data_IF_082266945283
#
_entry.id   IF_082266945283
#
_cell.length_a   1.000
_cell.length_b   1.000
_cell.length_c   1.000
_cell.angle_alpha   90.00
_cell.angle_beta   90.00
_cell.angle_gamma   90.00
#
_symmetry.space_group_name_H-M   'P 1'
#
loop_
_entity.id
_entity.type
_entity.pdbx_description
1 polymer ?
#
# COMPACT_ATOMS: atom_id res chain seq x y z
N UNK A 1 -11.04 -3.02 -6.14
CA UNK A 1 -10.56 -4.05 -5.93
C UNK A 1 -11.41 -4.57 -4.75
N UNK A 2 -11.32 -5.77 -4.27
CA UNK A 2 -12.02 -6.60 -3.54
C UNK A 2 -10.94 -7.66 -3.11
N UNK A 3 -9.78 -7.95 -2.07
CA UNK A 3 -8.84 -8.69 -1.84
C UNK A 3 -9.98 -9.85 -1.24
N UNK A 4 -9.74 -11.46 -1.64
CA UNK A 4 -9.87 -12.52 -0.94
C UNK A 4 -8.60 -13.36 -1.30
N UNK A 5 -9.20 -14.70 -0.34
CA UNK A 5 -7.62 -15.19 0.11
C UNK A 5 -7.50 -16.16 -1.44
N UNK A 6 -8.47 -16.07 -2.27
CA UNK A 6 -7.99 -16.56 -3.90
C UNK A 6 -8.36 -16.13 -4.96
N UNK A 7 -8.78 -14.73 -4.86
CA UNK A 7 -9.29 -13.88 -5.66
C UNK A 7 -8.94 -12.36 -5.54
N UNK A 8 -9.39 -11.80 -6.59
CA UNK A 8 -9.05 -10.19 -6.56
C UNK A 8 -10.30 -9.66 -7.45
N UNK A 9 -10.76 -8.50 -7.46
CA UNK A 9 -11.18 -7.46 -8.49
C UNK A 9 -10.36 -6.69 -9.33
N UNK A 10 -9.78 -7.11 -10.37
CA UNK A 10 -8.96 -6.62 -11.42
C UNK A 10 -9.62 -5.69 -12.46
N UNK A 11 -8.99 -4.63 -12.62
CA UNK A 11 -8.69 -3.33 -13.60
C UNK A 11 -7.81 -3.52 -14.48
N UNK A 12 -8.02 -3.94 -15.51
CA UNK A 12 -6.90 -3.41 -16.08
C UNK A 12 -7.11 -2.19 -17.58
N UNK A 13 -6.33 -1.20 -17.86
CA UNK A 13 -6.76 -0.58 -19.06
C UNK A 13 -5.19 -0.58 -19.65
N UNK A 14 -5.48 -0.36 -20.84
CA UNK A 14 -4.45 -0.31 -22.16
C UNK A 14 -4.90 0.48 -23.20
N UNK A 15 -3.43 1.05 -23.98
CA UNK A 15 -4.13 1.68 -25.14
C UNK A 15 -3.92 0.87 -26.42
N UNK A 16 -4.37 0.38 -27.02
CA UNK A 16 -3.48 -0.57 -28.65
C UNK A 16 -4.04 0.76 -29.43
N UNK A 17 -2.52 0.89 -30.21
CA UNK A 17 -2.70 1.78 -31.18
C UNK A 17 -2.56 1.15 -32.69
N UNK A 18 -3.71 0.85 -33.46
CA UNK A 18 -2.62 0.40 -35.04
C UNK A 18 -2.64 1.90 -36.04
N UNK A 19 -1.50 1.51 -36.13
CA UNK A 19 -0.75 2.22 -37.48
C UNK A 19 -1.48 2.79 -38.44
N UNK A 20 -2.94 2.10 -38.66
CA UNK A 20 -3.76 2.43 -39.83
C UNK A 20 -5.07 2.74 -39.33
N UNK A 21 -5.71 3.71 -39.82
CA UNK A 21 -7.20 3.98 -39.48
C UNK A 21 -7.81 3.25 -40.36
N UNK A 22 -7.86 1.64 -39.84
CA UNK A 22 -8.87 0.38 -41.25
C UNK A 22 -9.15 -0.10 -39.42
N UNK A 23 -10.70 -0.83 -39.89
CA UNK A 23 -11.33 -1.28 -38.65
C UNK A 23 -10.72 -2.37 -38.62
N UNK A 24 -9.76 -3.00 -37.61
CA UNK A 24 -9.54 -4.38 -37.19
C UNK A 24 -10.19 -5.27 -36.40
N UNK A 25 -10.93 -6.24 -36.51
CA UNK A 25 -11.34 -6.82 -35.68
C UNK A 25 -10.75 -7.51 -34.76
N UNK A 26 -10.89 -7.72 -33.28
CA UNK A 26 -9.97 -8.41 -32.69
C UNK A 26 -10.72 -9.55 -32.04
N UNK A 27 -11.05 -11.06 -31.77
CA UNK A 27 -11.65 -11.73 -31.09
C UNK A 27 -11.32 -11.57 -29.87
N UNK A 28 -12.57 -12.25 -28.21
CA UNK A 28 -12.42 -12.28 -27.48
C UNK A 28 -11.12 -12.95 -26.77
N UNK A 29 -10.13 -12.48 -25.99
CA UNK A 29 -8.71 -12.98 -25.84
C UNK A 29 -8.63 -13.17 -24.01
N UNK A 30 -7.75 -14.05 -23.70
CA UNK A 30 -7.37 -14.04 -22.03
C UNK A 30 -6.03 -13.68 -22.13
N UNK A 31 -5.59 -12.61 -21.38
CA UNK A 31 -4.25 -12.34 -20.63
C UNK A 31 -4.06 -13.17 -19.75
N UNK A 32 -2.70 -13.78 -20.01
CA UNK A 32 -2.19 -14.66 -19.04
C UNK A 32 -1.11 -13.94 -17.84
N UNK A 33 -1.41 -13.47 -16.89
CA UNK A 33 -0.25 -12.54 -15.87
C UNK A 33 0.62 -13.59 -14.95
N UNK A 34 1.72 -13.13 -15.37
CA UNK A 34 3.35 -14.05 -14.72
C UNK A 34 4.13 -13.28 -13.81
N UNK A 35 4.50 -13.62 -12.98
CA UNK A 35 5.88 -13.26 -12.48
C UNK A 35 7.09 -13.87 -13.62
N UNK A 36 8.00 -12.81 -13.62
CA UNK A 36 9.63 -13.28 -14.63
C UNK A 36 10.28 -14.64 -14.50
N UNK A 37 10.17 -14.45 -12.95
CA UNK A 37 10.78 -16.19 -12.26
C UNK A 37 9.70 -17.16 -12.80
N UNK A 38 8.58 -17.10 -13.00
CA UNK A 38 7.56 -18.31 -12.86
C UNK A 38 7.35 -18.06 -14.28
N UNK A 39 7.65 -19.12 -15.48
CA UNK A 39 7.16 -20.15 -16.73
C UNK A 39 6.12 -19.10 -17.30
N UNK A 40 5.87 -19.09 -18.28
CA UNK A 40 4.63 -18.26 -18.68
C UNK A 40 3.62 -19.95 -18.54
N UNK A 41 3.94 -20.80 -18.51
CA UNK A 41 2.89 -21.82 -18.57
C UNK A 41 2.57 -22.07 -16.80
N UNK A 42 2.58 -20.84 -16.08
CA UNK A 42 2.10 -21.11 -14.76
C UNK A 42 1.44 -19.81 -14.73
N UNK A 43 0.44 -19.02 -15.13
CA UNK A 43 0.22 -17.48 -14.78
C UNK A 43 -0.39 -17.32 -13.14
N UNK A 44 -0.02 -16.27 -12.60
CA UNK A 44 -0.80 -15.71 -11.22
C UNK A 44 -2.40 -15.36 -11.45
N UNK A 45 -2.62 -15.36 -12.56
CA UNK A 45 -4.06 -15.10 -13.42
C UNK A 45 -3.93 -14.38 -14.42
N UNK A 46 -5.37 -14.77 -14.82
CA UNK A 46 -6.24 -15.12 -16.65
C UNK A 46 -7.28 -13.73 -16.37
N UNK A 47 -6.66 -12.92 -17.07
CA UNK A 47 -8.09 -11.89 -17.32
C UNK A 47 -8.85 -11.62 -19.02
N UNK A 48 -9.80 -11.62 -18.32
CA UNK A 48 -10.84 -11.83 -19.89
C UNK A 48 -10.86 -10.80 -20.98
N UNK A 49 -10.39 -10.74 -21.96
CA UNK A 49 -10.77 -9.11 -22.60
C UNK A 49 -12.10 -9.43 -23.74
N UNK A 50 -12.99 -8.72 -23.63
CA UNK A 50 -13.98 -8.66 -24.92
C UNK A 50 -13.07 -8.17 -26.21
N UNK A 51 -13.69 -8.75 -27.37
CA UNK A 51 -13.69 -8.62 -28.72
C UNK A 51 -14.46 -7.41 -28.84
N UNK A 52 -13.29 -6.49 -29.51
CA UNK A 52 -13.43 -5.53 -29.71
C UNK A 52 -13.04 -5.04 -31.68
N UNK A 53 -13.63 -4.30 -32.16
CA UNK A 53 -13.09 -3.82 -33.61
C UNK A 53 -12.44 -2.27 -33.68
N UNK A 54 -11.42 -2.07 -33.69
CA UNK A 54 -10.45 -1.03 -33.84
C UNK A 54 -10.21 -0.28 -34.78
N UNK A 55 -10.10 0.81 -35.28
CA UNK A 55 -9.57 1.66 -35.89
C UNK A 55 -8.84 3.02 -36.02
N UNK A 56 -7.57 3.30 -35.93
CA UNK A 56 -6.65 3.58 -34.92
C UNK A 56 -6.64 3.10 -33.72
N UNK A 57 -7.03 4.13 -32.70
CA UNK A 57 -6.81 3.85 -30.99
C UNK A 57 -7.56 3.38 -30.63
N UNK A 58 -7.63 2.24 -29.72
CA UNK A 58 -8.93 1.70 -28.90
C UNK A 58 -7.87 1.46 -26.98
N UNK A 59 -9.11 1.95 -26.44
CA UNK A 59 -8.90 1.22 -24.88
C UNK A 59 -9.38 -0.27 -24.91
N UNK A 60 -8.72 -0.71 -25.13
CA UNK A 60 -8.17 -2.49 -24.22
C UNK A 60 -8.40 -2.44 -23.03
N UNK A 61 -9.55 -3.25 -21.71
CA UNK A 61 -9.42 -3.88 -20.60
C UNK A 61 -10.52 -4.17 -19.95
N UNK A 62 -10.53 -4.63 -18.56
CA UNK A 62 -11.90 -4.65 -17.81
C UNK A 62 -11.98 -4.17 -16.57
N UNK A 63 -12.91 -3.74 -16.17
CA UNK A 63 -13.07 -3.12 -14.72
C UNK A 63 -13.80 -4.58 -14.17
N UNK A 64 -13.66 -4.05 -13.02
CA UNK A 64 -13.68 -4.98 -11.90
C UNK A 64 -14.05 -6.40 -12.11
N UNK A 65 -12.87 -6.92 -12.90
CA UNK A 65 -13.55 -8.39 -12.91
C UNK A 65 -12.69 -8.88 -12.16
N UNK A 66 -14.16 -10.12 -11.66
CA UNK A 66 -13.53 -11.33 -10.21
C UNK A 66 -12.23 -12.09 -11.38
N UNK A 67 -11.25 -12.05 -10.65
CA UNK A 67 -10.11 -12.76 -11.61
C UNK A 67 -9.65 -13.46 -9.91
N UNK A 68 -9.35 -15.23 -10.50
CA UNK A 68 -9.29 -16.27 -9.51
C UNK A 68 -7.58 -16.05 -9.50
N UNK A 69 -6.97 -16.81 -8.74
CA UNK A 69 -5.35 -16.06 -8.65
C UNK A 69 -4.69 -17.68 -8.53
N UNK A 70 -3.15 -17.95 -8.87
CA UNK A 70 -3.04 -18.82 -8.47
C UNK A 70 -1.70 -18.30 -7.09
N UNK A 71 -2.62 -18.97 -6.25
CA UNK A 71 -1.82 -18.07 -4.95
C UNK A 71 -0.46 -18.02 -4.81
N UNK A 72 0.12 -19.42 -5.16
CA UNK A 72 1.83 -19.31 -5.14
C UNK A 72 2.51 -18.29 -5.57
N UNK A 73 2.02 -18.48 -6.64
CA UNK A 73 2.98 -17.17 -7.79
C UNK A 73 2.16 -15.92 -7.73
N UNK A 74 1.07 -15.49 -7.38
CA UNK A 74 0.37 -14.31 -7.18
C UNK A 74 1.16 -13.68 -5.55
N UNK A 75 1.92 -14.77 -4.97
CA UNK A 75 2.31 -14.33 -3.50
C UNK A 75 3.85 -13.81 -3.77
N UNK A 76 4.27 -14.37 -4.64
CA UNK A 76 5.41 -14.38 -5.17
C UNK A 76 5.82 -12.76 -5.91
N UNK A 77 4.39 -12.83 -6.58
CA UNK A 77 4.56 -11.31 -7.30
C UNK A 77 4.31 -9.89 -6.35
N UNK A 78 3.55 -10.18 -5.50
CA UNK A 78 2.96 -9.24 -4.43
C UNK A 78 4.45 -9.23 -3.38
N UNK A 79 5.38 -10.03 -3.44
CA UNK A 79 6.58 -10.03 -2.56
C UNK A 79 7.38 -9.13 -3.07
N UNK A 80 7.22 -9.73 -4.38
CA UNK A 80 8.44 -8.50 -5.89
C UNK A 80 7.91 -7.40 -5.46
N UNK A 81 6.78 -7.10 -5.67
CA UNK A 81 5.84 -5.41 -5.78
C UNK A 81 5.80 -4.71 -4.53
N UNK A 82 6.53 -5.85 -3.40
CA UNK A 82 6.19 -5.01 -1.89
C UNK A 82 7.83 -4.65 -1.94
N UNK A 83 8.94 -5.52 -2.08
CA UNK A 83 10.45 -5.36 -1.73
C UNK A 83 11.28 -4.79 -2.47
N UNK A 84 10.47 -5.07 -4.02
CA UNK A 84 11.46 -4.54 -5.11
C UNK A 84 11.32 -3.11 -5.40
N UNK A 85 13.05 -2.53 -6.18
CA UNK A 85 12.47 -0.85 -7.04
C UNK A 85 11.86 -1.24 -8.10
N UNK A 86 12.00 -2.16 -8.65
CA UNK A 86 11.25 -2.88 -10.10
C UNK A 86 11.08 -3.82 -9.99
N UNK A 87 9.86 -4.17 -10.74
CA UNK A 87 9.36 -5.57 -10.98
C UNK A 87 9.16 -5.92 -12.02
N UNK A 88 9.21 -6.95 -12.96
CA UNK A 88 9.02 -7.53 -14.17
C UNK A 88 7.72 -8.02 -13.78
N UNK A 89 6.42 -8.31 -14.87
CA UNK A 89 5.56 -8.78 -15.32
C UNK A 89 5.09 -9.57 -16.67
N UNK A 90 5.26 -10.83 -16.91
CA UNK A 90 4.92 -11.54 -18.04
C UNK A 90 3.62 -11.52 -18.67
N UNK A 91 3.30 -10.51 -19.38
CA UNK A 91 1.75 -10.82 -20.22
C UNK A 91 1.97 -11.38 -21.85
N UNK A 92 0.90 -12.64 -21.93
CA UNK A 92 1.21 -13.29 -22.47
C UNK A 92 -0.26 -13.71 -23.12
N UNK A 93 -0.93 -13.74 -24.22
CA UNK A 93 -2.04 -13.95 -24.79
C UNK A 93 -1.64 -14.40 -26.72
N UNK A 94 -2.76 -15.34 -27.16
CA UNK A 94 -2.49 -15.98 -28.13
C UNK A 94 -4.30 -15.03 -28.66
N UNK A 95 -4.32 -14.75 -29.92
CA UNK A 95 -5.72 -13.95 -30.45
C UNK A 95 -5.66 -14.10 -32.00
N UNK A 96 -6.91 -13.99 -32.75
CA UNK A 96 -7.02 -13.68 -34.11
C UNK A 96 -7.72 -12.56 -34.05
N UNK A 97 -7.26 -11.44 -35.21
CA UNK A 97 -7.39 -10.61 -35.64
C UNK A 97 -7.80 -10.70 -36.81
N UNK A 98 -8.89 -9.64 -37.49
CA UNK A 98 -9.15 -9.88 -38.72
C UNK A 98 -9.50 -8.36 -39.54
N UNK A 99 -8.73 -8.35 -40.97
CA UNK A 99 -8.78 -7.48 -41.77
C UNK A 99 -9.78 -7.56 -42.86
N UNK A 100 -11.20 -7.07 -42.44
CA UNK A 100 -12.10 -8.11 -43.24
C UNK A 100 -12.08 -9.25 -43.40
N UNK A 101 -12.19 -10.60 -44.72
CA UNK A 101 -11.88 -11.42 -44.86
C UNK A 101 -10.99 -11.86 -44.17
N UNK A 102 -9.34 -11.34 -44.33
CA UNK A 102 -8.27 -11.48 -43.48
C UNK A 102 -8.02 -12.19 -42.12
N UNK A 103 -7.25 -12.82 -42.11
CA UNK A 103 -7.40 -13.49 -40.80
C UNK A 103 -5.85 -13.53 -40.55
N UNK A 104 -5.57 -13.05 -39.05
CA UNK A 104 -4.32 -13.06 -38.88
C UNK A 104 -4.00 -13.83 -37.36
N UNK A 105 -3.72 -14.94 -36.95
CA UNK A 105 -3.00 -15.30 -35.35
C UNK A 105 -1.97 -14.23 -34.79
N UNK A 106 -2.39 -13.49 -33.77
CA UNK A 106 -1.22 -12.80 -33.44
C UNK A 106 -0.81 -12.97 -32.05
N UNK A 107 -0.06 -13.44 -31.59
CA UNK A 107 0.69 -13.67 -30.27
C UNK A 107 1.54 -12.21 -29.71
N UNK A 108 0.53 -11.95 -28.29
CA UNK A 108 1.33 -11.21 -27.37
C UNK A 108 2.52 -11.72 -26.75
N UNK A 109 3.38 -11.22 -26.56
CA UNK A 109 4.26 -11.75 -25.38
C UNK A 109 5.15 -10.95 -24.61
N UNK A 110 4.73 -9.71 -23.68
CA UNK A 110 5.31 -8.74 -23.58
C UNK A 110 6.10 -8.83 -22.01
N UNK A 111 7.20 -8.24 -22.05
CA UNK A 111 7.64 -7.99 -20.54
C UNK A 111 6.97 -6.43 -19.82
N UNK A 112 6.55 -6.56 -18.67
CA UNK A 112 6.78 -4.99 -18.43
C UNK A 112 7.18 -4.91 -17.34
N UNK A 113 8.13 -4.01 -17.60
CA UNK A 113 8.66 -3.34 -16.14
C UNK A 113 8.24 -2.59 -15.43
N UNK A 114 8.03 -2.18 -13.93
CA UNK A 114 7.11 -1.08 -13.55
C UNK A 114 8.07 -1.12 -12.01
N UNK A 115 7.71 0.04 -11.73
CA UNK A 115 8.36 0.25 -10.23
C UNK A 115 7.36 -0.49 -9.61
N UNK A 116 8.20 -0.92 -8.10
CA UNK A 116 7.53 -2.01 -6.99
C UNK A 116 7.60 -0.84 -5.97
N UNK A 117 7.33 -1.03 -5.04
CA UNK A 117 7.00 0.07 -3.81
C UNK A 117 8.52 -0.11 -2.71
N UNK A 118 9.63 -0.95 -3.28
CA UNK A 118 10.50 -0.50 -2.49
C UNK A 118 10.87 -0.50 -0.81
N UNK A 119 10.13 -1.91 -0.10
CA UNK A 119 9.98 -2.07 0.83
C UNK A 119 9.26 -0.63 1.50
N UNK A 120 8.64 0.39 0.85
CA UNK A 120 7.54 1.47 1.24
C UNK A 120 8.97 2.54 1.94
N UNK A 121 10.21 2.53 0.95
CA UNK A 121 11.28 4.04 1.35
C UNK A 121 10.45 4.91 0.92
N UNK A 122 10.96 5.76 2.57
CA UNK A 122 10.06 7.15 2.36
C UNK A 122 8.45 7.19 3.13
N UNK A 123 8.85 5.89 4.20
CA UNK A 123 7.90 5.74 4.91
C UNK A 123 8.04 6.41 6.10
N UNK A 124 7.11 7.12 6.37
CA UNK A 124 6.85 8.53 7.96
C UNK A 124 6.15 8.94 8.47
N UNK A 125 6.05 9.28 9.95
CA UNK A 125 5.44 9.37 10.71
C UNK A 125 4.85 11.01 10.50
N UNK A 126 4.31 11.81 11.29
CA UNK A 126 3.30 13.18 11.10
C UNK A 126 2.25 12.82 12.21
N UNK A 127 2.13 14.26 12.91
CA UNK A 127 1.20 14.42 13.58
C UNK A 127 1.01 13.50 14.47
N UNK A 128 1.78 13.13 15.48
CA UNK A 128 1.87 12.47 16.33
C UNK A 128 1.37 12.85 17.34
N UNK A 129 0.57 12.36 18.24
CA UNK A 129 -0.67 12.64 19.60
C UNK A 129 -0.59 11.18 20.76
N UNK A 130 -0.27 11.69 21.85
CA UNK A 130 -1.12 10.51 22.71
C UNK A 130 -2.39 10.79 23.14
N UNK A 131 -2.96 10.29 23.39
CA UNK A 131 -4.21 10.44 24.05
C UNK A 131 -3.89 10.23 25.59
N UNK A 132 -4.34 11.39 26.03
CA UNK A 132 -4.41 10.69 27.75
C UNK A 132 -5.43 11.60 28.57
N UNK A 133 -6.47 10.98 28.95
CA UNK A 133 -6.98 9.58 29.05
C UNK A 133 -7.17 8.72 27.41
N UNK A 134 -6.81 7.64 27.45
CA UNK A 134 -7.00 6.70 26.07
C UNK A 134 -8.52 6.91 25.66
N UNK A 135 -8.64 6.67 24.51
CA UNK A 135 -10.13 6.45 23.96
C UNK A 135 -11.06 5.33 24.65
N UNK A 136 -12.41 5.26 24.46
CA UNK A 136 -12.80 3.97 24.66
C UNK A 136 -12.22 2.25 24.34
N UNK A 137 -11.94 2.81 22.84
CA UNK A 137 -11.66 1.36 22.35
C UNK A 137 -10.23 1.28 22.53
N UNK A 138 -9.54 2.07 23.61
CA UNK A 138 -8.06 1.97 24.08
C UNK A 138 -6.85 2.42 23.80
N UNK A 139 -7.80 3.14 22.10
CA UNK A 139 -6.22 4.09 21.31
C UNK A 139 -5.94 5.16 22.30
N UNK A 140 -4.28 4.86 22.77
CA UNK A 140 -3.88 6.09 23.26
C UNK A 140 -2.71 6.97 22.68
N UNK A 141 -2.09 6.33 21.59
CA UNK A 141 -1.37 7.14 20.18
C UNK A 141 -2.02 7.11 18.77
N UNK A 142 -1.89 8.21 18.47
CA UNK A 142 -2.50 8.23 16.82
C UNK A 142 -1.27 9.36 16.30
N UNK A 143 -1.60 8.85 14.72
CA UNK A 143 -0.66 9.90 13.67
C UNK A 143 -0.90 10.02 12.72
N UNK A 144 -0.40 10.32 11.62
CA UNK A 144 -1.25 10.45 10.02
C UNK A 144 0.71 9.32 9.24
N UNK A 145 0.32 8.66 9.30
CA UNK A 145 1.55 8.02 8.34
C UNK A 145 1.37 8.18 6.70
N UNK A 146 2.59 8.29 5.93
CA UNK A 146 3.22 8.67 4.51
C UNK A 146 3.40 7.25 4.23
N UNK A 147 2.48 6.37 3.19
CA UNK A 147 3.23 5.52 2.16
C UNK A 147 3.05 5.89 0.64
N UNK A 148 4.46 5.57 0.59
CA UNK A 148 4.96 6.05 -1.15
C UNK A 148 4.26 5.03 -1.91
N UNK A 149 4.17 5.40 -3.07
CA UNK A 149 3.52 4.34 -4.60
C UNK A 149 4.49 4.84 -5.44
N UNK A 150 5.15 4.63 -6.01
CA UNK A 150 6.41 5.08 -7.33
C UNK A 150 5.06 4.40 -8.15
N UNK A 151 4.53 3.00 -8.17
CA UNK A 151 3.72 2.10 -9.24
C UNK A 151 3.27 3.03 -9.89
N UNK A 152 2.44 2.46 -10.81
CA UNK A 152 1.05 2.88 -11.22
C UNK A 152 -0.02 2.01 -10.88
N UNK A 153 0.06 1.21 -10.04
CA UNK A 153 -0.61 0.45 -9.77
C UNK A 153 -1.37 0.36 -8.36
N UNK A 154 -3.26 0.98 -8.21
CA UNK A 154 -3.33 0.91 -6.95
C UNK A 154 -4.29 -0.42 -6.23
N UNK A 155 -3.34 -0.21 -5.05
CA UNK A 155 -3.52 -1.16 -4.34
C UNK A 155 -4.25 -1.44 -2.93
N UNK A 156 -5.98 -2.22 -2.97
CA UNK A 156 -6.41 -2.32 -2.09
C UNK A 156 -6.11 -3.20 -0.72
N UNK A 157 -5.67 -3.07 0.19
CA UNK A 157 -5.22 -4.12 1.11
C UNK A 157 -6.06 -4.13 2.55
N UNK A 158 -6.70 -3.43 3.07
CA UNK A 158 -7.86 -3.15 3.63
C UNK A 158 -7.29 -2.63 5.20
N UNK A 159 -7.76 -3.50 5.95
CA UNK A 159 -7.23 -3.30 7.25
C UNK A 159 -6.01 -3.97 8.02
N UNK A 160 -4.68 -3.06 8.51
CA UNK A 160 -3.18 -3.70 8.66
C UNK A 160 -3.38 -3.54 10.04
N UNK A 161 -2.96 -4.61 10.59
CA UNK A 161 -2.23 -4.60 11.96
C UNK A 161 -0.45 -4.68 12.38
N UNK A 162 0.23 -3.77 12.61
CA UNK A 162 1.58 -3.40 12.99
C UNK A 162 2.07 -3.95 14.59
N UNK A 163 2.77 -4.31 14.74
CA UNK A 163 3.80 -4.38 16.16
C UNK A 163 4.48 -3.28 15.92
N UNK A 164 4.29 -2.36 16.94
CA UNK A 164 5.78 -1.54 17.33
C UNK A 164 6.72 -1.91 17.89
N UNK A 165 7.80 -1.76 17.50
CA UNK A 165 8.68 -1.69 18.68
C UNK A 165 10.17 -0.62 18.43
N UNK A 166 11.07 -0.41 19.74
CA UNK A 166 11.88 0.05 20.31
C UNK A 166 13.31 -0.48 20.34
N UNK A 167 14.36 -0.32 19.39
CA UNK A 167 15.60 -1.10 19.86
C UNK A 167 14.81 -2.75 19.86
N UNK A 168 14.10 -3.49 19.16
CA UNK A 168 13.38 -4.56 19.17
C UNK A 168 12.49 -4.96 20.20
N UNK A 169 12.34 -4.63 21.27
CA UNK A 169 11.22 -3.77 22.43
C UNK A 169 9.91 -4.52 21.71
N UNK A 170 9.12 -4.89 21.53
CA UNK A 170 7.58 -4.73 21.54
C UNK A 170 6.71 -3.91 22.19
N UNK A 171 6.41 -2.28 22.04
CA UNK A 171 5.92 -1.37 22.93
C UNK A 171 4.68 -1.14 22.86
N UNK A 172 3.92 -1.70 21.73
CA UNK A 172 2.41 -1.41 21.68
C UNK A 172 2.00 -2.33 20.17
N UNK A 173 0.87 -2.15 19.50
CA UNK A 173 0.41 -2.34 18.32
C UNK A 173 -0.18 -1.04 17.70
N UNK A 174 -0.37 -1.12 16.40
CA UNK A 174 -1.10 0.02 15.72
C UNK A 174 -2.00 -0.50 14.42
N UNK A 175 -2.67 0.10 13.85
CA UNK A 175 -3.69 -0.45 13.12
C UNK A 175 -3.94 0.92 12.07
N UNK A 176 -3.93 0.20 10.90
CA UNK A 176 -4.01 1.08 9.45
C UNK A 176 -5.77 0.73 9.18
N UNK A 177 -6.56 1.39 8.93
CA UNK A 177 -8.45 0.89 8.38
C UNK A 177 -8.03 1.58 6.89
N UNK A 178 -8.82 0.57 6.59
CA UNK A 178 -9.18 0.67 4.95
C UNK A 178 -8.19 1.21 3.79
N UNK A 179 -7.09 0.75 4.30
CA UNK A 179 -5.90 1.33 3.53
C UNK A 179 -5.75 0.85 2.10
N UNK A 180 -5.67 1.86 1.39
CA UNK A 180 -6.06 1.64 -0.36
C UNK A 180 -4.32 2.67 -0.62
N UNK A 181 -3.82 2.04 -1.71
CA UNK A 181 -2.49 2.74 -1.99
C UNK A 181 -2.72 3.00 -3.56
N UNK A 182 -2.38 3.88 -3.53
CA UNK A 182 -2.94 5.18 -4.66
C UNK A 182 -1.75 5.23 -5.38
N UNK A 183 -1.04 5.14 -6.75
CA UNK A 183 0.33 5.94 -7.12
C UNK A 183 0.32 7.19 -6.56
N UNK A 184 1.45 7.46 -6.33
CA UNK A 184 1.99 9.12 -5.63
C UNK A 184 2.50 8.76 -3.76
N UNK A 185 2.33 9.93 -3.51
CA UNK A 185 2.38 10.12 -1.97
C UNK A 185 1.32 10.32 -1.27
N UNK A 186 0.88 9.21 -0.28
CA UNK A 186 -0.84 9.74 0.33
C UNK A 186 -0.42 9.13 2.14
N UNK A 187 -1.11 9.98 2.33
CA UNK A 187 -1.31 9.71 4.06
C UNK A 187 -2.44 9.11 4.40
N UNK A 188 -1.77 8.38 5.69
CA UNK A 188 -3.34 7.61 5.97
C UNK A 188 -3.06 7.61 7.97
N UNK A 189 -4.25 8.14 8.31
CA UNK A 189 -4.74 8.11 9.83
C UNK A 189 -4.16 6.29 10.35
N UNK A 190 -3.22 6.47 11.53
CA UNK A 190 -2.53 5.52 12.50
C UNK A 190 -2.98 5.20 13.68
N UNK A 191 -3.95 4.19 14.30
CA UNK A 191 -4.29 4.24 15.40
C UNK A 191 -3.59 3.40 16.30
N UNK A 192 -3.00 3.48 17.06
CA UNK A 192 -1.92 3.06 18.04
C UNK A 192 -2.58 2.48 19.91
N UNK A 193 -1.75 1.57 20.24
CA UNK A 193 -1.81 1.11 21.19
C UNK A 193 -0.81 1.04 22.26
N UNK A 194 -0.05 1.87 23.09
CA UNK A 194 0.85 1.70 23.15
C UNK A 194 0.90 1.56 24.72
N UNK A 195 1.67 0.55 25.18
CA UNK A 195 2.19 0.22 26.75
C UNK A 195 3.47 1.22 27.39
N UNK A 196 2.72 1.98 27.82
CA UNK A 196 3.27 3.58 28.28
C UNK A 196 4.38 2.92 29.78
N UNK A 197 3.68 2.01 30.48
CA UNK A 197 4.45 1.68 31.50
C UNK A 197 5.53 0.92 31.13
N UNK A 198 5.50 0.04 30.22
CA UNK A 198 6.81 -0.65 29.59
C UNK A 198 7.84 0.31 28.94
N UNK A 199 7.25 0.91 28.08
CA UNK A 199 8.16 2.26 27.64
C UNK A 199 9.16 3.07 28.61
N UNK A 200 8.39 3.20 29.84
CA UNK A 200 8.65 4.05 31.25
C UNK A 200 9.63 3.19 31.45
N UNK A 201 9.22 1.58 31.86
CA UNK A 201 10.51 0.53 32.85
C UNK A 201 11.26 0.07 31.93
N UNK A 202 11.93 0.44 30.66
CA UNK A 202 12.92 0.39 29.45
C UNK A 202 13.48 1.46 28.92
N UNK A 203 12.89 2.99 30.11
CA UNK A 203 13.42 4.38 29.17
C UNK A 203 14.85 4.03 29.64
N UNK A 204 15.78 4.01 30.27
CA UNK A 204 17.33 3.88 30.43
C UNK A 204 17.85 2.88 29.46
N UNK A 205 17.03 2.31 29.20
CA UNK A 205 17.59 1.23 27.69
C UNK A 205 17.56 2.32 26.55
N UNK A 206 16.54 2.47 26.68
CA UNK A 206 16.01 2.88 25.29
C UNK A 206 16.96 4.08 24.82
N UNK A 207 16.88 4.69 26.50
CA UNK A 207 17.61 6.36 26.10
C UNK A 207 18.94 5.92 25.50
N UNK A 208 19.40 4.96 26.17
CA UNK A 208 21.23 4.59 25.85
C UNK A 208 21.14 3.96 24.38
N UNK A 209 20.03 3.09 24.11
CA UNK A 209 20.36 2.81 22.53
C UNK A 209 19.55 3.21 21.69
N UNK A 210 18.91 4.62 21.30
CA UNK A 210 18.42 5.10 20.65
C UNK A 210 19.14 7.07 21.21
N UNK A 211 20.41 6.76 21.60
CA UNK A 211 21.00 8.12 21.68
C UNK A 211 20.90 9.25 20.88
N UNK A 212 21.82 8.67 19.66
CA UNK A 212 21.74 9.84 18.51
C UNK A 212 20.59 10.36 17.68
N UNK A 213 19.37 9.51 18.04
CA UNK A 213 18.09 9.36 17.38
C UNK A 213 17.54 10.61 18.24
N UNK A 214 17.52 10.62 19.58
CA UNK A 214 17.35 11.46 20.68
C UNK A 214 17.77 12.75 20.79
N UNK A 215 19.43 13.06 20.46
CA UNK A 215 19.88 14.18 20.43
C UNK A 215 19.25 14.79 19.22
N UNK A 216 18.49 14.31 17.86
CA UNK A 216 18.48 15.13 16.80
C UNK A 216 16.53 15.49 16.94
N UNK A 217 16.33 15.02 18.54
CA UNK A 217 14.80 15.25 18.65
C UNK A 217 13.92 14.57 18.02
N UNK A 218 14.26 13.02 18.02
CA UNK A 218 13.23 11.82 17.22
C UNK A 218 13.66 10.62 17.91
N UNK A 219 12.62 9.92 17.57
CA UNK A 219 12.71 8.03 18.27
C UNK A 219 12.65 7.38 17.24
N UNK A 220 13.41 6.47 17.27
CA UNK A 220 12.82 5.33 15.93
C UNK A 220 12.17 4.22 16.23
N UNK A 221 10.70 3.90 15.31
CA UNK A 221 10.21 3.31 15.68
C UNK A 221 10.03 1.94 14.50
N UNK A 222 10.30 1.10 14.86
CA UNK A 222 10.24 -0.01 14.05
C UNK A 222 9.16 -0.31 14.05
N UNK A 223 8.34 -0.72 12.78
CA UNK A 223 6.68 -1.02 12.53
C UNK A 223 7.00 -2.47 11.59
N UNK A 224 5.84 -3.59 12.43
CA UNK A 224 6.25 -5.02 11.54
C UNK A 224 5.03 -5.59 11.28
N UNK A 225 4.75 -5.46 10.22
CA UNK A 225 3.38 -5.90 9.56
C UNK A 225 2.99 -7.23 10.29
N UNK A 226 1.64 -7.31 10.70
CA UNK A 226 1.69 -9.04 11.51
C UNK A 226 0.39 -9.46 10.94
N UNK A 227 -0.87 -8.78 10.62
CA UNK A 227 -1.45 -9.18 10.02
C UNK A 227 -2.36 -8.44 8.92
N UNK A 228 -3.06 -8.48 7.73
CA UNK A 228 -3.92 -7.57 6.82
C UNK A 228 -5.25 -8.30 6.89
N UNK A 229 -5.89 -7.85 6.79
CA UNK A 229 -7.85 -8.41 7.04
C UNK A 229 -8.58 -7.21 5.64
N UNK A 230 -9.69 -7.94 4.74
CA UNK A 230 -10.39 -7.31 4.52
C UNK A 230 -11.81 -7.86 4.69
N UNK A 231 -13.02 -6.95 5.34
CA UNK A 231 -14.19 -7.38 5.58
C UNK A 231 -14.05 -8.30 6.84
N UNK A 232 -13.25 -8.42 7.94
CA UNK A 232 -12.82 -9.30 8.78
C UNK A 232 -12.32 -10.46 8.29
N UNK A 233 -12.17 -10.51 7.24
CA UNK A 233 -11.00 -12.07 6.68
C UNK A 233 -9.83 -11.17 6.53
N UNK A 234 -8.94 -12.81 6.86
CA UNK A 234 -7.66 -12.54 6.47
C UNK A 234 -7.38 -12.58 4.88
N UNK A 235 -6.14 -11.61 4.53
CA UNK A 235 -6.20 -11.83 3.17
C UNK A 235 -4.38 -12.72 3.04
N UNK A 236 -4.27 -13.67 2.98
CA UNK A 236 -3.17 -14.40 3.65
C UNK A 236 -2.26 -14.14 2.49
N UNK A 237 -1.91 -13.72 0.95
CA UNK A 237 -1.07 -13.10 0.40
C UNK A 237 -0.41 -11.80 1.01
N UNK A 238 -1.29 -11.34 1.49
CA UNK A 238 -0.67 -9.82 2.08
C UNK A 238 0.23 -9.75 3.67
N UNK A 239 -0.91 -10.34 4.28
CA UNK A 239 -0.48 -11.24 5.69
C UNK A 239 1.09 -11.83 5.27
N UNK A 240 1.92 -12.90 4.43
CA UNK A 240 2.52 -13.46 4.33
C UNK A 240 3.61 -12.81 3.54
N UNK A 241 3.29 -12.00 2.53
CA UNK A 241 4.16 -11.22 2.00
C UNK A 241 4.63 -10.23 2.54
N UNK A 242 4.05 -8.95 3.59
CA UNK A 242 4.36 -8.57 4.72
C UNK A 242 4.96 -8.86 5.67
N UNK A 243 4.78 -10.26 6.09
CA UNK A 243 5.28 -10.77 7.51
C UNK A 243 6.80 -10.35 7.41
N UNK A 244 7.22 -10.26 8.72
CA UNK A 244 8.52 -9.46 8.99
C UNK A 244 8.94 -7.89 8.28
N UNK A 245 7.95 -7.54 6.97
CA UNK A 245 8.30 -6.07 6.63
C UNK A 245 8.53 -5.57 7.98
N UNK A 246 9.96 -4.66 7.88
CA UNK A 246 9.90 -3.70 9.06
C UNK A 246 10.14 -2.65 8.50
N UNK A 247 9.48 -1.69 8.75
CA UNK A 247 9.38 -0.18 8.12
C UNK A 247 9.88 0.24 9.52
N UNK A 248 11.20 1.52 9.36
CA UNK A 248 11.62 2.25 10.31
C UNK A 248 11.54 3.87 10.22
N UNK A 249 10.36 4.31 11.15
CA UNK A 249 10.30 5.90 11.01
C UNK A 249 10.63 6.65 11.97
N UNK A 250 10.91 8.01 11.80
CA UNK A 250 11.66 8.85 13.02
C UNK A 250 10.26 9.68 13.52
N UNK A 251 10.09 8.87 14.76
CA UNK A 251 8.69 9.83 15.82
C UNK A 251 9.09 11.21 16.19
N UNK A 252 9.00 12.13 15.71
CA UNK A 252 9.23 13.60 16.19
C UNK A 252 8.90 13.68 17.57
N UNK A 253 9.55 13.93 18.53
CA UNK A 253 9.81 13.82 20.00
C UNK A 253 8.87 15.48 20.52
N UNK A 254 9.32 16.45 19.73
CA UNK A 254 8.69 17.69 20.11
C UNK A 254 7.49 17.77 19.87
N UNK A 255 7.23 17.40 18.55
CA UNK A 255 5.68 17.29 18.03
C UNK A 255 4.78 16.74 18.83
N UNK A 256 4.94 16.01 18.70
CA UNK A 256 4.43 14.39 20.18
C UNK A 256 4.25 15.25 21.40
N UNK A 257 5.24 15.87 21.90
CA UNK A 257 5.16 16.39 23.04
C UNK A 257 3.52 17.92 23.14
N UNK A 258 3.79 18.84 22.10
CA UNK A 258 3.09 19.66 21.64
C UNK A 258 1.46 19.34 20.94
N UNK A 259 1.63 18.30 19.81
CA UNK A 259 0.37 18.13 20.23
C UNK A 259 -0.44 17.04 21.08
N UNK A 260 0.18 16.39 22.17
CA UNK A 260 0.03 15.67 23.36
C UNK A 260 -1.09 16.72 24.09
N UNK A 261 -0.56 17.86 24.64
CA UNK A 261 -0.59 18.82 25.41
C UNK A 261 -1.62 19.49 24.72
N UNK A 262 -1.53 20.19 23.10
CA UNK A 262 -2.81 20.76 22.27
C UNK A 262 -4.20 19.94 22.59
N UNK A 263 -3.94 18.65 22.87
CA UNK A 263 -5.20 17.60 22.68
C UNK A 263 -5.78 17.90 24.21
N UNK A 264 -5.05 18.22 25.16
CA UNK A 264 -5.46 17.57 26.39
C UNK A 264 -6.39 18.94 26.90
N UNK A 265 -5.83 20.19 26.44
CA UNK A 265 -6.68 21.50 26.59
C UNK A 265 -7.80 21.65 25.65
N UNK A 266 -7.45 20.94 24.82
CA UNK A 266 -9.16 20.66 24.02
C UNK A 266 -10.27 19.83 24.79
N UNK A 267 -9.80 18.98 24.79
CA UNK A 267 -10.97 17.88 25.39
C UNK A 267 -11.58 18.81 26.80
N UNK A 268 -10.68 19.72 27.80
CA UNK A 268 -10.85 19.72 28.91
C UNK A 268 -11.68 21.26 29.05
N UNK A 269 -12.08 21.87 27.29
CA UNK A 269 -12.77 23.27 27.08
C UNK A 269 -11.75 24.69 27.34
N UNK A 270 -10.46 24.26 27.44
CA UNK A 270 -9.67 25.48 27.64
C UNK A 270 -8.99 25.15 26.42
N UNK A 271 -9.59 26.59 25.61
CA UNK A 271 -9.43 26.90 24.07
C UNK A 271 -7.64 27.37 23.96
N UNK A 272 -7.12 26.79 23.30
CA UNK A 272 -5.81 26.63 23.08
C UNK A 272 -5.21 27.90 22.66
N UNK A 273 -4.00 28.35 23.97
CA UNK A 273 -3.37 29.96 23.96
C UNK A 273 -3.15 30.11 22.43
N UNK A 274 -2.16 28.96 21.71
CA UNK A 274 -1.69 28.97 20.76
C UNK A 274 -2.40 30.13 19.28
N UNK A 275 -3.65 29.07 19.56
CA UNK A 275 -4.43 29.75 18.04
C UNK A 275 -4.73 31.55 17.68
N UNK A 276 -4.11 32.44 18.53
CA UNK A 276 -4.10 33.33 18.39
C UNK A 276 -2.92 34.19 17.71
N UNK A 277 -2.09 33.59 16.76
CA UNK A 277 -1.13 34.60 16.64
C UNK A 277 -1.42 34.32 14.65
N UNK A 278 -2.35 33.92 14.42
CA UNK A 278 -2.34 34.31 12.75
C UNK A 278 -3.57 35.01 12.34
N UNK A 279 -4.29 35.95 13.38
CA UNK A 279 -5.21 36.48 12.82
C UNK A 279 -4.67 38.07 13.00
N UNK A 280 -3.72 38.75 12.94
CA UNK A 280 -3.45 40.05 12.45
C UNK A 280 -2.09 39.95 11.12
N UNK A 281 -2.51 39.42 10.37
CA UNK A 281 -1.84 40.39 9.39
C UNK A 281 -2.83 39.54 8.05
N UNK A 282 -4.40 40.44 8.16
CA UNK A 282 -4.00 41.66 6.91
C UNK A 282 -4.88 42.65 7.37
N UNK A 283 -4.60 43.52 7.01
CA UNK A 283 -5.25 45.23 7.15
C UNK A 283 -4.70 45.48 5.79
#
# INVERSE_FOLDING_TARGET
MNPRSHSVDLTINSTLHLPVDIPVRIDPLTLNLASVHGSSNSPFAQVYIPGITVGGTAVLGVQNQTTQLNNQQWLEYVRSMIFEETVAMSVAARVNAYLGKLKSSVVFNKEIIQKGLNSFSGFSIRDPQLLLPAADNGTNFIATVSLPNPSVMTLEIGTVVLDLKISEDIIGNATLKDLIIKPGNQSSPLYGILNLERIKSNAGTIIKAQSDALENGYLLIDSVVKLVTYDGVEVPYYTEAMNNLTMTAELPLVELGLNTLGGMLEDNGIGSPFSSRLRRADG
#
